data_IF_839957317095
#
_entry.id   IF_839957317095
#
_cell.length_a   1.000
_cell.length_b   1.000
_cell.length_c   1.000
_cell.angle_alpha   90.00
_cell.angle_beta   90.00
_cell.angle_gamma   90.00
#
_symmetry.space_group_name_H-M   'P 1'
#
loop_
_entity.id
_entity.type
_entity.pdbx_description
1 polymer ?
#
# COMPACT_ATOMS: atom_id res chain seq x y z
N UNK A 1 -1.40 52.42 8.82
CA UNK A 1 -0.34 51.61 8.56
C UNK A 1 0.31 50.81 9.75
N UNK A 2 0.45 51.26 10.93
CA UNK A 2 1.13 50.07 11.69
C UNK A 2 0.81 48.74 12.32
N UNK A 3 -0.84 48.78 12.17
CA UNK A 3 -1.73 47.75 12.60
C UNK A 3 -1.18 46.22 11.54
N UNK A 4 -1.53 46.80 10.30
CA UNK A 4 -1.22 45.60 9.12
C UNK A 4 0.19 44.83 9.29
N UNK A 5 1.27 45.35 9.44
CA UNK A 5 2.49 45.03 9.74
C UNK A 5 2.65 44.19 11.26
N UNK A 6 1.68 44.30 12.12
CA UNK A 6 1.88 43.78 13.56
C UNK A 6 1.28 42.73 13.15
N UNK A 7 0.12 42.34 12.48
CA UNK A 7 -0.65 41.20 12.10
C UNK A 7 0.05 40.41 11.04
N UNK A 8 1.05 40.74 10.67
CA UNK A 8 1.67 40.16 9.50
C UNK A 8 2.99 39.67 10.10
N UNK A 9 3.21 39.76 11.07
CA UNK A 9 4.67 39.52 11.30
C UNK A 9 3.90 38.70 12.92
N UNK A 10 2.68 38.87 13.41
CA UNK A 10 2.42 37.53 14.32
C UNK A 10 2.19 36.65 13.59
N UNK A 11 1.37 36.85 12.29
CA UNK A 11 1.29 35.44 10.76
C UNK A 11 2.84 34.43 11.47
N UNK A 12 3.83 35.60 10.73
CA UNK A 12 4.83 34.76 10.61
C UNK A 12 5.30 33.97 11.15
N UNK A 13 5.50 34.46 12.57
CA UNK A 13 5.68 34.10 14.07
C UNK A 13 4.95 32.48 14.36
N UNK A 14 3.16 32.78 14.33
CA UNK A 14 2.42 31.82 14.24
C UNK A 14 2.73 30.52 13.29
N UNK A 15 2.78 30.53 11.88
CA UNK A 15 3.34 29.81 11.17
C UNK A 15 4.82 29.38 11.66
N UNK A 16 5.55 30.08 11.57
CA UNK A 16 6.99 29.65 12.06
C UNK A 16 7.26 28.37 13.33
N UNK A 17 6.45 28.57 14.10
CA UNK A 17 5.93 28.35 15.57
C UNK A 17 5.66 26.92 15.11
N UNK A 18 4.44 26.57 14.24
CA UNK A 18 3.60 25.34 13.51
C UNK A 18 4.44 24.98 13.00
N UNK A 19 5.31 25.48 12.19
CA UNK A 19 6.66 24.46 11.44
C UNK A 19 7.43 23.72 12.07
N UNK A 20 7.69 24.41 13.24
CA UNK A 20 8.31 23.92 13.91
C UNK A 20 8.18 22.86 14.82
N UNK A 21 6.90 22.97 15.43
CA UNK A 21 6.59 21.89 15.98
C UNK A 21 5.80 20.64 15.10
N UNK A 22 5.41 21.10 14.20
CA UNK A 22 5.50 19.92 13.01
C UNK A 22 6.48 19.05 12.71
N UNK A 23 7.49 19.30 12.59
CA UNK A 23 9.12 19.05 12.26
C UNK A 23 9.34 18.32 13.44
N UNK A 24 9.00 18.62 14.75
CA UNK A 24 9.41 17.77 15.89
C UNK A 24 8.25 16.91 15.71
N UNK A 25 6.84 16.76 15.77
CA UNK A 25 6.09 15.94 15.79
C UNK A 25 6.76 14.70 14.81
N UNK A 26 6.76 15.14 13.40
CA UNK A 26 7.24 14.18 12.59
C UNK A 26 8.62 13.33 13.06
N UNK A 27 9.47 14.00 13.52
CA UNK A 27 10.87 13.24 13.49
C UNK A 27 10.51 12.64 14.94
N UNK A 28 9.52 12.61 15.77
CA UNK A 28 9.33 11.95 17.00
C UNK A 28 8.35 10.69 16.39
N UNK A 29 7.54 11.16 15.37
CA UNK A 29 6.44 9.50 14.84
C UNK A 29 7.32 8.77 14.31
N UNK A 30 8.74 9.30 13.58
CA UNK A 30 9.92 8.94 12.85
C UNK A 30 10.96 7.77 13.65
N UNK A 31 10.99 8.16 15.06
CA UNK A 31 12.29 7.40 15.81
C UNK A 31 10.87 6.77 16.64
N UNK A 32 9.89 7.22 16.84
CA UNK A 32 8.97 5.80 17.44
C UNK A 32 9.10 4.47 16.78
N UNK A 33 8.23 4.69 15.38
CA UNK A 33 8.64 3.90 14.42
C UNK A 33 9.71 3.41 14.11
N UNK A 34 10.48 3.84 14.21
CA UNK A 34 12.35 2.83 13.82
C UNK A 34 12.41 2.32 15.46
N UNK A 35 12.03 2.93 17.03
CA UNK A 35 12.28 1.63 17.98
C UNK A 35 11.58 0.53 17.93
N UNK A 36 9.73 0.50 17.45
CA UNK A 36 9.09 -0.40 17.62
C UNK A 36 9.36 -1.37 16.36
N UNK A 37 9.79 -1.16 14.94
CA UNK A 37 10.32 -1.72 14.04
C UNK A 37 11.90 -2.73 14.87
N UNK A 38 12.71 -1.96 15.73
CA UNK A 38 13.85 -2.60 16.01
C UNK A 38 13.56 -3.61 17.43
N UNK A 39 12.02 -3.36 18.04
CA UNK A 39 11.66 -4.36 19.15
C UNK A 39 10.85 -5.24 18.06
N UNK A 40 9.99 -5.12 17.23
CA UNK A 40 9.95 -6.67 16.39
C UNK A 40 10.81 -7.13 15.81
N UNK A 41 11.69 -6.72 15.27
CA UNK A 41 13.11 -7.35 15.01
C UNK A 41 13.52 -8.60 15.68
N UNK A 42 13.53 -8.01 16.76
CA UNK A 42 14.20 -8.86 18.40
C UNK A 42 13.31 -9.56 18.48
N UNK A 43 12.15 -9.64 18.55
CA UNK A 43 10.82 -10.53 18.30
C UNK A 43 11.02 -11.73 17.56
N UNK A 44 11.19 -10.90 16.44
CA UNK A 44 11.38 -12.22 15.18
C UNK A 44 12.32 -13.05 15.66
N UNK A 45 13.89 -12.55 15.35
CA UNK A 45 14.61 -13.59 15.99
C UNK A 45 14.67 -13.87 16.81
N UNK A 46 13.56 -13.71 17.94
CA UNK A 46 13.64 -14.75 18.88
C UNK A 46 12.83 -15.70 19.14
N UNK A 47 12.08 -15.56 18.42
CA UNK A 47 11.13 -16.84 17.63
C UNK A 47 11.80 -17.74 16.50
N UNK A 48 12.88 -17.24 16.18
CA UNK A 48 13.44 -17.89 15.27
C UNK A 48 12.93 -17.62 13.68
N UNK A 49 12.57 -16.21 13.67
CA UNK A 49 11.83 -15.89 12.19
C UNK A 49 13.30 -14.97 11.50
N UNK A 50 14.27 -15.46 10.32
CA UNK A 50 15.27 -14.72 9.73
C UNK A 50 15.01 -13.68 8.98
N UNK A 51 15.51 -12.58 8.49
CA UNK A 51 15.82 -11.90 7.58
C UNK A 51 15.21 -12.50 5.98
N UNK A 52 15.92 -13.95 5.78
CA UNK A 52 15.62 -14.68 4.47
C UNK A 52 14.54 -15.70 4.73
N UNK A 53 13.50 -15.35 5.57
CA UNK A 53 12.13 -16.45 6.02
C UNK A 53 11.56 -15.80 4.62
N UNK A 54 11.71 -14.92 4.09
CA UNK A 54 10.81 -14.62 2.42
C UNK A 54 11.17 -15.38 1.32
N UNK A 55 10.67 -16.07 0.69
CA UNK A 55 11.36 -16.44 -0.20
C UNK A 55 11.91 -15.34 -1.46
N UNK A 56 11.17 -14.34 -1.58
CA UNK A 56 11.45 -13.12 -2.00
C UNK A 56 12.92 -12.35 -1.69
N UNK A 57 12.91 -12.51 -0.20
CA UNK A 57 14.17 -11.66 0.56
C UNK A 57 15.42 -12.84 0.10
N UNK A 58 15.32 -13.85 -0.21
CA UNK A 58 16.39 -14.87 -0.21
C UNK A 58 16.72 -14.48 -1.49
N UNK A 59 15.56 -14.79 -2.62
CA UNK A 59 15.78 -14.36 -4.70
C UNK A 59 16.74 -12.62 -4.37
N UNK A 60 16.30 -11.69 -4.11
CA UNK A 60 16.97 -10.49 -3.81
C UNK A 60 18.33 -10.76 -3.38
N UNK A 61 18.69 -11.19 -2.24
CA UNK A 61 20.07 -11.19 -1.29
C UNK A 61 20.72 -11.78 -2.38
N UNK A 62 20.36 -13.19 -2.97
CA UNK A 62 21.33 -13.65 -4.09
C UNK A 62 21.86 -13.37 -4.81
N UNK A 63 20.78 -12.91 -6.15
CA UNK A 63 20.45 -12.66 -7.57
C UNK A 63 21.14 -10.69 -7.72
N UNK A 64 20.63 -10.31 -6.70
CA UNK A 64 21.05 -8.76 -6.98
C UNK A 64 22.27 -8.18 -7.70
N UNK A 65 23.05 -9.05 -7.71
CA UNK A 65 24.39 -8.37 -8.52
C UNK A 65 24.05 -8.54 -10.00
N UNK A 66 23.82 -10.07 -10.18
CA UNK A 66 23.57 -10.88 -12.00
C UNK A 66 22.22 -9.55 -12.71
N UNK A 67 21.25 -9.54 -11.31
CA UNK A 67 19.89 -9.39 -12.00
C UNK A 67 20.26 -7.74 -12.21
N UNK A 68 21.17 -7.07 -11.67
CA UNK A 68 20.83 -5.85 -11.81
C UNK A 68 21.76 -5.32 -12.51
N UNK A 69 22.98 -6.34 -12.84
CA UNK A 69 23.91 -6.25 -14.64
C UNK A 69 23.15 -6.79 -15.31
N UNK A 70 22.46 -7.29 -15.38
CA UNK A 70 21.34 -8.01 -16.88
C UNK A 70 20.30 -6.92 -16.99
N UNK A 71 19.55 -6.76 -15.90
CA UNK A 71 18.45 -4.69 -15.84
C UNK A 71 19.75 -3.45 -17.25
N UNK A 72 21.12 -3.19 -16.26
CA UNK A 72 21.91 -2.12 -16.61
C UNK A 72 22.04 -2.21 -18.14
N UNK A 73 22.56 -3.66 -18.48
CA UNK A 73 22.43 -3.86 -20.05
C UNK A 73 21.30 -3.79 -20.91
N UNK A 74 20.22 -4.29 -20.84
CA UNK A 74 19.08 -4.45 -21.41
C UNK A 74 18.45 -2.86 -21.49
N UNK A 75 18.66 -1.81 -20.27
CA UNK A 75 18.31 -0.23 -20.27
C UNK A 75 17.06 -0.66 -19.86
N UNK A 76 17.08 0.70 -19.06
CA UNK A 76 16.21 1.42 -17.92
C UNK A 76 14.11 0.89 -18.76
N UNK A 77 14.08 0.13 -19.88
CA UNK A 77 12.79 -0.45 -19.75
C UNK A 77 12.67 -2.00 -19.35
N UNK A 78 13.64 -2.77 -18.66
CA UNK A 78 13.72 -3.62 -18.04
C UNK A 78 13.47 -3.46 -16.35
N UNK A 79 14.06 -2.42 -15.94
CA UNK A 79 13.76 -1.88 -14.25
C UNK A 79 12.15 -2.24 -13.70
N UNK A 80 11.10 -1.87 -14.68
CA UNK A 80 9.87 -1.99 -14.32
C UNK A 80 9.63 -3.73 -13.79
N UNK A 81 9.36 -3.56 -12.23
CA UNK A 81 9.40 -4.84 -11.40
C UNK A 81 10.61 -5.51 -10.83
N UNK A 82 11.37 -4.74 -11.29
CA UNK A 82 12.74 -5.69 -10.76
C UNK A 82 13.66 -4.49 -10.05
N UNK A 83 13.34 -2.99 -9.71
CA UNK A 83 14.11 -2.00 -9.09
C UNK A 83 14.88 -2.51 -7.77
N UNK A 84 13.75 -3.26 -6.98
CA UNK A 84 14.98 -4.03 -5.66
C UNK A 84 15.97 -4.75 -6.11
N UNK A 85 16.00 -5.39 -6.89
CA UNK A 85 17.53 -6.10 -7.10
C UNK A 85 18.49 -4.86 -7.26
N UNK A 86 18.39 -4.26 -7.81
CA UNK A 86 19.55 -2.52 -8.04
C UNK A 86 19.30 -2.04 -6.43
N UNK A 87 18.72 -1.66 -5.93
CA UNK A 87 18.70 -0.90 -4.84
C UNK A 87 19.65 -2.18 -3.53
N UNK A 88 19.16 -3.46 -3.95
CA UNK A 88 20.19 -4.73 -2.74
C UNK A 88 21.61 -4.39 -3.44
N UNK A 89 21.63 -4.54 -4.68
CA UNK A 89 22.80 -4.51 -5.08
C UNK A 89 23.65 -3.11 -4.64
N UNK A 90 23.32 -1.98 -4.96
CA UNK A 90 24.05 -0.58 -4.19
C UNK A 90 24.03 -0.31 -3.23
N UNK A 91 23.20 -0.99 -2.14
CA UNK A 91 23.61 -0.48 -0.67
C UNK A 91 23.68 -1.63 0.40
N UNK A 92 24.26 -2.93 -0.30
CA UNK A 92 23.71 -4.38 0.32
C UNK A 92 22.38 -4.78 1.19
N UNK A 93 22.32 -6.40 1.17
CA UNK A 93 21.80 -6.49 1.89
C UNK A 93 21.26 -5.72 3.36
N UNK A 94 21.77 -5.48 4.28
CA UNK A 94 22.04 -4.58 5.55
C UNK A 94 21.41 -3.54 4.94
N UNK A 95 21.88 -2.38 4.18
CA UNK A 95 21.60 -1.50 3.75
C UNK A 95 20.59 -0.94 2.90
N UNK A 96 19.86 -2.29 2.02
CA UNK A 96 18.16 -2.64 1.64
C UNK A 96 16.98 -2.56 2.94
N UNK A 97 17.72 -3.84 4.02
CA UNK A 97 16.83 -3.67 5.51
C UNK A 97 16.82 -2.48 6.02
N UNK A 98 17.60 -1.62 5.78
CA UNK A 98 17.80 -0.16 6.99
C UNK A 98 16.76 0.66 5.62
N UNK A 99 16.71 0.69 4.62
CA UNK A 99 16.31 1.28 4.15
C UNK A 99 14.27 1.48 4.03
N UNK A 100 14.69 0.04 3.72
CA UNK A 100 13.02 -1.01 3.84
C UNK A 100 12.28 -0.51 5.63
N UNK A 101 12.82 -0.61 6.59
CA UNK A 101 12.53 0.41 7.97
C UNK A 101 11.87 1.84 7.94
N UNK A 102 13.25 2.79 7.09
CA UNK A 102 12.88 3.84 6.91
C UNK A 102 11.99 4.32 5.90
N UNK A 103 11.61 3.23 4.89
CA UNK A 103 9.90 3.44 4.20
C UNK A 103 8.99 3.14 4.92
N UNK A 104 8.97 2.19 5.38
CA UNK A 104 7.75 1.73 6.96
C UNK A 104 8.07 3.45 8.10
N UNK A 105 8.96 3.57 8.55
CA UNK A 105 8.81 4.38 9.55
C UNK A 105 8.76 5.78 8.63
N UNK A 106 8.64 6.10 7.66
CA UNK A 106 8.59 7.67 7.08
C UNK A 106 7.08 7.15 6.76
N UNK A 107 6.48 5.85 6.26
CA UNK A 107 4.81 6.47 5.96
C UNK A 107 4.29 6.18 6.77
N UNK A 108 5.20 5.94 8.31
CA UNK A 108 4.18 6.12 9.47
C UNK A 108 3.91 7.31 9.84
N UNK A 109 4.80 7.83 10.03
CA UNK A 109 5.09 8.96 10.53
C UNK A 109 4.00 10.53 9.53
N UNK A 110 4.11 9.95 8.44
CA UNK A 110 3.30 11.21 7.30
C UNK A 110 2.10 10.44 7.74
N UNK A 111 1.51 9.91 7.90
CA UNK A 111 0.30 9.46 8.45
C UNK A 111 -0.32 9.44 9.48
N UNK A 112 0.33 9.17 10.89
CA UNK A 112 0.32 10.30 11.81
C UNK A 112 0.22 11.40 11.76
N UNK A 113 0.97 12.46 11.44
CA UNK A 113 1.09 13.50 11.22
C UNK A 113 -0.02 14.13 10.22
N UNK A 114 -0.71 13.65 9.30
CA UNK A 114 -1.90 13.74 8.76
C UNK A 114 -3.14 13.80 9.40
N UNK A 115 -2.84 12.75 10.58
CA UNK A 115 -4.38 11.97 11.20
C UNK A 115 -4.14 13.23 12.40
N UNK A 116 -3.04 13.68 13.44
CA UNK A 116 -3.24 14.32 14.30
C UNK A 116 -3.12 15.30 14.11
N UNK A 117 -3.63 15.71 12.84
CA UNK A 117 -3.93 17.52 12.54
C UNK A 117 -5.78 17.30 12.24
N UNK A 118 -6.06 16.33 12.81
CA UNK A 118 -7.25 16.10 12.43
C UNK A 118 -8.07 16.17 13.97
N UNK A 119 -9.38 16.12 14.35
CA UNK A 119 -10.41 15.96 15.06
C UNK A 119 -11.07 14.86 15.05
N UNK A 120 -10.33 13.90 15.62
CA UNK A 120 -11.41 12.55 15.04
C UNK A 120 -11.67 11.55 16.52
N UNK A 121 -13.02 11.27 16.48
CA UNK A 121 -13.59 10.54 17.87
C UNK A 121 -12.22 9.54 18.79
N UNK A 122 -12.16 8.88 19.57
CA UNK A 122 -11.55 8.16 20.40
C UNK A 122 -11.42 6.75 19.37
N UNK A 123 -13.03 6.08 18.92
CA UNK A 123 -12.52 4.95 18.54
C UNK A 123 -12.14 4.97 16.66
N UNK A 124 -11.98 6.30 16.45
CA UNK A 124 -11.79 6.89 15.27
C UNK A 124 -9.69 6.60 15.21
N UNK A 125 -9.65 7.31 16.06
CA UNK A 125 -8.21 7.39 16.34
C UNK A 125 -7.35 5.82 16.90
N UNK A 126 -8.14 5.28 17.72
CA UNK A 126 -7.58 4.01 18.10
C UNK A 126 -7.35 3.16 16.56
N UNK A 127 -8.53 3.32 15.47
CA UNK A 127 -8.52 2.42 14.83
C UNK A 127 -7.77 2.99 13.84
N UNK A 128 -7.27 4.10 13.63
CA UNK A 128 -5.82 4.45 13.14
C UNK A 128 -4.83 4.60 13.28
N UNK A 129 -4.51 4.11 15.01
CA UNK A 129 -3.08 4.03 15.23
C UNK A 129 -2.91 2.11 15.03
N UNK A 130 -4.04 1.68 15.21
CA UNK A 130 -3.54 0.07 15.01
C UNK A 130 -2.98 -0.08 13.59
N UNK A 131 -3.80 0.19 12.91
CA UNK A 131 -3.34 0.33 11.69
C UNK A 131 -2.00 0.93 11.09
N UNK A 132 -1.85 1.84 11.43
CA UNK A 132 -0.65 2.58 11.71
C UNK A 132 1.07 1.66 12.11
N UNK A 133 0.42 1.45 13.20
CA UNK A 133 1.23 0.34 13.85
C UNK A 133 0.93 -1.01 13.92
N UNK A 134 0.36 -1.37 12.73
CA UNK A 134 -0.32 -2.92 12.83
C UNK A 134 1.48 -3.61 12.47
N UNK A 135 1.31 -5.00 12.95
CA UNK A 135 2.70 -5.83 13.34
C UNK A 135 2.86 -6.56 12.21
N UNK A 136 2.42 -6.70 11.34
CA UNK A 136 2.17 -7.32 9.74
C UNK A 136 3.05 -5.87 8.72
N UNK A 137 2.61 -4.74 8.99
CA UNK A 137 3.28 -3.94 8.14
C UNK A 137 4.86 -3.90 8.83
N UNK A 138 4.95 -3.56 9.64
CA UNK A 138 6.66 -3.82 10.44
C UNK A 138 7.29 -4.76 10.27
N UNK A 139 6.43 -6.17 10.09
CA UNK A 139 7.18 -7.06 9.57
C UNK A 139 7.82 -6.96 7.95
N UNK A 140 7.34 -6.46 7.15
CA UNK A 140 7.40 -5.86 5.66
C UNK A 140 8.60 -4.91 5.97
N UNK A 141 8.51 -4.23 7.07
CA UNK A 141 9.80 -3.51 7.31
C UNK A 141 11.34 -3.75 7.28
N UNK A 142 11.12 -5.40 7.97
CA UNK A 142 12.26 -5.86 8.89
C UNK A 142 12.88 -6.54 7.88
N UNK A 143 12.15 -7.09 6.79
CA UNK A 143 12.53 -8.00 5.47
C UNK A 143 13.18 -7.21 4.21
N UNK A 144 13.73 -7.90 3.75
CA UNK A 144 13.67 -7.47 2.13
C UNK A 144 12.62 -7.79 1.18
N UNK A 145 11.69 -6.98 1.61
CA UNK A 145 10.90 -6.81 0.50
C UNK A 145 10.45 -5.37 -0.18
N UNK A 146 9.94 -5.34 -1.06
CA UNK A 146 9.73 -4.62 -2.23
C UNK A 146 8.58 -3.61 -1.45
N UNK A 147 7.31 -4.44 -0.69
CA UNK A 147 6.14 -3.72 -0.23
C UNK A 147 6.27 -2.66 0.72
N UNK A 148 7.22 -2.56 1.42
CA UNK A 148 7.81 -1.12 2.46
C UNK A 148 7.98 -0.06 1.35
N UNK A 149 8.79 0.28 0.02
CA UNK A 149 8.80 0.74 -1.04
C UNK A 149 7.44 1.31 -1.33
N UNK A 150 6.24 0.53 -2.13
CA UNK A 150 4.91 1.08 -2.38
C UNK A 150 4.43 1.46 -1.55
N UNK A 151 4.31 0.98 -0.18
CA UNK A 151 3.23 1.56 0.77
C UNK A 151 3.80 3.13 0.97
N UNK A 152 5.22 3.39 0.90
CA UNK A 152 5.32 4.56 1.24
C UNK A 152 5.11 5.56 -0.32
N UNK A 153 5.63 5.23 -1.01
CA UNK A 153 4.92 5.85 -2.12
C UNK A 153 3.74 6.01 -2.39
N UNK A 154 2.62 5.17 -2.02
CA UNK A 154 1.70 5.09 -2.03
C UNK A 154 0.75 6.62 -1.33
N UNK A 155 1.52 6.41 0.43
CA UNK A 155 1.14 7.31 1.57
C UNK A 155 1.90 8.55 1.13
N UNK A 156 2.67 8.60 0.20
CA UNK A 156 3.24 10.22 -0.23
C UNK A 156 2.48 10.54 -1.69
N UNK A 157 1.82 9.57 -2.63
CA UNK A 157 0.79 9.97 -3.30
C UNK A 157 -0.46 10.58 -2.81
N UNK A 158 -1.08 10.15 -1.82
CA UNK A 158 -1.85 10.38 -1.11
C UNK A 158 -2.04 11.80 -0.14
N UNK A 159 -0.71 12.11 0.48
CA UNK A 159 -0.48 13.25 1.46
C UNK A 159 -0.02 14.29 0.85
N UNK A 160 0.83 13.90 -0.50
CA UNK A 160 1.78 14.99 -0.26
C UNK A 160 1.77 15.57 -1.81
N UNK A 161 2.14 17.03 -1.96
CA UNK A 161 1.67 17.52 -3.29
C UNK A 161 2.74 17.00 -4.06
N UNK A 162 1.44 17.27 -5.81
CA UNK A 162 1.58 16.56 -6.87
C UNK A 162 2.03 15.00 -6.22
N UNK A 163 0.74 14.34 -5.64
CA UNK A 163 0.66 13.22 -4.81
C UNK A 163 0.81 12.37 -6.16
N UNK A 164 -0.11 12.11 -7.58
CA UNK A 164 0.00 10.83 -8.57
C UNK A 164 1.24 10.88 -9.00
N UNK A 165 2.38 11.78 -9.21
CA UNK A 165 3.05 11.75 -9.41
C UNK A 165 4.63 10.39 -8.79
N UNK A 166 3.98 10.31 -7.25
CA UNK A 166 4.44 9.69 -6.39
C UNK A 166 4.15 8.69 -6.70
N UNK A 167 3.23 8.05 -7.42
CA UNK A 167 2.98 6.60 -7.74
C UNK A 167 3.83 6.37 -8.71
N UNK A 168 4.54 6.96 -9.56
CA UNK A 168 5.02 6.46 -10.70
C UNK A 168 6.04 5.19 -10.23
N UNK A 169 6.89 5.50 -9.34
CA UNK A 169 7.94 5.10 -8.21
C UNK A 169 7.62 3.66 -7.92
N UNK A 170 6.23 3.12 -8.15
CA UNK A 170 5.58 1.52 -7.48
C UNK A 170 6.02 1.37 -8.81
N UNK A 171 6.06 1.63 -9.76
CA UNK A 171 5.83 0.85 -10.86
C UNK A 171 7.36 -0.35 -11.03
N UNK A 172 8.55 0.53 -10.66
CA UNK A 172 10.07 0.22 -10.68
C UNK A 172 9.60 -1.34 -9.71
N UNK A 173 9.19 -0.70 -8.52
CA UNK A 173 8.90 -2.20 -7.90
C UNK A 173 8.32 -2.87 -7.98
N UNK A 174 7.01 -3.17 -8.46
CA UNK A 174 5.93 -3.96 -8.93
C UNK A 174 5.51 -3.69 -10.04
N UNK A 175 4.98 -4.35 -11.36
CA UNK A 175 4.14 -4.20 -12.47
C UNK A 175 3.15 -3.64 -11.56
N UNK A 176 2.41 -4.15 -10.86
CA UNK A 176 1.41 -3.82 -9.92
C UNK A 176 1.18 -2.82 -9.14
N UNK A 177 2.06 -1.41 -9.03
CA UNK A 177 2.36 -0.37 -9.41
C UNK A 177 1.14 0.09 -9.66
N UNK A 178 0.68 -0.17 -11.27
CA UNK A 178 -0.21 0.46 -12.02
C UNK A 178 -1.36 0.98 -11.44
N UNK A 179 -1.91 -0.72 -10.29
CA UNK A 179 -3.18 -0.57 -9.82
C UNK A 179 -3.38 0.29 -8.65
N UNK A 180 -2.01 0.67 -7.55
CA UNK A 180 -2.28 1.80 -7.29
C UNK A 180 -2.07 3.50 -7.81
N UNK A 181 -1.32 3.17 -8.63
CA UNK A 181 -1.75 4.57 -9.74
C UNK A 181 -3.05 5.10 -9.95
N UNK A 182 -3.55 4.03 -10.41
CA UNK A 182 -5.05 3.99 -11.24
C UNK A 182 -5.81 4.39 -10.24
N UNK A 183 -6.05 3.77 -8.53
CA UNK A 183 -6.64 4.36 -7.92
C UNK A 183 -6.50 5.57 -6.78
N UNK A 184 -5.01 6.14 -7.19
CA UNK A 184 -4.73 7.53 -7.00
C UNK A 184 -5.53 8.40 -7.59
N UNK A 185 -6.41 8.38 -8.82
CA UNK A 185 -6.95 9.18 -9.43
C UNK A 185 -8.34 8.99 -8.98
N UNK A 186 -9.21 10.05 -9.97
CA UNK A 186 -11.24 9.98 -9.04
C UNK A 186 -11.49 9.40 -9.58
N UNK A 187 -12.32 8.04 -8.84
CA UNK A 187 -13.30 7.39 -9.15
C UNK A 187 -14.02 7.24 -10.85
N UNK A 188 -14.67 8.39 -11.06
CA UNK A 188 -15.06 8.84 -11.91
C UNK A 188 -15.23 9.11 -13.06
N UNK A 189 -13.66 9.30 -13.13
CA UNK A 189 -12.72 8.96 -14.83
C UNK A 189 -12.11 7.82 -14.73
N UNK A 190 -11.65 6.96 -13.71
CA UNK A 190 -11.46 5.81 -13.77
C UNK A 190 -12.20 4.64 -14.21
N UNK A 191 -13.27 4.75 -13.78
CA UNK A 191 -14.23 3.59 -14.20
C UNK A 191 -15.02 3.79 -15.99
N UNK A 192 -14.30 5.28 -15.65
CA UNK A 192 -14.89 5.45 -17.68
C UNK A 192 -13.65 4.74 -18.38
N UNK A 193 -12.44 5.73 -18.05
CA UNK A 193 -11.14 5.36 -18.86
C UNK A 193 -10.49 3.99 -18.94
N UNK A 194 -10.96 3.21 -17.94
CA UNK A 194 -10.96 1.57 -17.34
C UNK A 194 -11.32 0.79 -18.40
N UNK A 195 -12.93 1.15 -18.31
CA UNK A 195 -13.97 0.53 -18.99
C UNK A 195 -13.67 1.03 -20.76
N UNK A 196 -13.21 1.94 -21.35
CA UNK A 196 -12.96 2.99 -22.22
C UNK A 196 -11.30 2.04 -23.01
N UNK A 197 -10.49 2.06 -21.84
CA UNK A 197 -9.41 0.95 -22.06
C UNK A 197 -9.72 -0.70 -22.39
N UNK A 198 -10.34 -1.30 -21.25
CA UNK A 198 -10.87 -2.27 -21.38
C UNK A 198 -12.03 -2.69 -23.47
N UNK A 199 -12.55 -2.03 -23.02
CA UNK A 199 -13.67 -1.87 -24.71
C UNK A 199 -12.42 -1.08 -26.25
N UNK A 200 -11.46 -0.59 -25.85
CA UNK A 200 -10.62 -0.20 -26.85
C UNK A 200 -9.72 -1.49 -27.11
N UNK A 201 -9.30 -2.20 -25.95
CA UNK A 201 -8.64 -3.67 -26.32
C UNK A 201 -9.12 -4.54 -27.08
N UNK A 202 -10.32 -4.82 -26.33
CA UNK A 202 -11.47 -5.83 -26.42
C UNK A 202 -11.87 -5.47 -28.68
N UNK A 203 -12.20 -4.13 -28.94
CA UNK A 203 -12.62 -3.75 -29.98
C UNK A 203 -11.33 -3.83 -31.10
N UNK A 204 -9.97 -3.41 -30.52
CA UNK A 204 -9.53 -2.74 -31.89
C UNK A 204 -7.97 -4.35 -31.56
N UNK A 205 -7.98 -4.98 -30.44
CA UNK A 205 -6.89 -5.79 -30.30
C UNK A 205 -7.28 -6.94 -29.99
N UNK A 206 -8.05 -7.90 -31.07
CA UNK A 206 -8.75 -8.75 -30.45
C UNK A 206 -7.90 -10.39 -29.94
N UNK A 207 -6.69 -9.76 -30.79
CA UNK A 207 -5.22 -11.01 -30.05
C UNK A 207 -4.70 -10.92 -29.12
N UNK A 208 -4.79 -9.52 -28.01
CA UNK A 208 -4.26 -9.43 -26.91
C UNK A 208 -5.69 -9.53 -26.06
N UNK A 209 -7.26 -9.40 -26.32
CA UNK A 209 -7.79 -10.04 -25.26
C UNK A 209 -7.74 -11.82 -24.94
N UNK A 210 -7.06 -12.86 -25.81
CA UNK A 210 -6.90 -14.02 -25.47
C UNK A 210 -5.75 -14.07 -24.31
N UNK A 211 -4.61 -13.49 -24.96
CA UNK A 211 -3.58 -12.90 -24.19
C UNK A 211 -4.12 -12.51 -22.82
N UNK A 212 -4.75 -11.49 -22.31
CA UNK A 212 -4.66 -10.96 -21.52
C UNK A 212 -5.59 -12.06 -20.22
N UNK A 213 -6.54 -12.62 -21.14
CA UNK A 213 -7.75 -13.53 -20.39
C UNK A 213 -6.40 -15.11 -20.25
N UNK A 214 -5.81 -15.33 -20.53
CA UNK A 214 -4.30 -16.57 -20.50
C UNK A 214 -3.83 -15.91 -19.01
N UNK A 215 -3.54 -14.46 -18.89
CA UNK A 215 -2.83 -14.16 -18.08
C UNK A 215 -3.78 -13.82 -16.67
N UNK A 216 -5.07 -13.91 -17.31
CA UNK A 216 -5.63 -13.80 -15.88
C UNK A 216 -6.29 -15.27 -15.20
N UNK A 217 -6.20 -15.72 -16.35
CA UNK A 217 -6.16 -17.44 -15.39
C UNK A 217 -5.35 -18.16 -15.41
N UNK A 218 -3.95 -17.40 -15.82
CA UNK A 218 -2.49 -18.26 -15.49
C UNK A 218 -2.62 -18.56 -13.47
N UNK A 219 -2.95 -17.72 -12.80
CA UNK A 219 -3.22 -17.49 -11.52
C UNK A 219 -3.60 -19.05 -11.11
N UNK A 220 -4.63 -19.24 -11.85
CA UNK A 220 -5.09 -20.64 -11.79
C UNK A 220 -4.59 -22.54 -11.84
N UNK A 221 -3.63 -21.67 -12.69
CA UNK A 221 -3.20 -23.04 -13.59
C UNK A 221 -1.42 -23.34 -12.83
N UNK A 222 -1.35 -22.15 -11.84
CA UNK A 222 0.61 -23.00 -11.27
C UNK A 222 -0.30 -23.81 -10.31
N UNK A 223 0.57 -24.83 -10.29
CA UNK A 223 0.11 -25.70 -9.04
C UNK A 223 1.13 -24.78 -7.73
N UNK A 224 0.81 -24.24 -6.94
CA UNK A 224 1.20 -23.95 -6.02
C UNK A 224 1.02 -24.94 -4.39
N UNK A 225 2.18 -25.52 -3.94
CA UNK A 225 2.13 -25.72 -2.77
C UNK A 225 2.03 -24.94 -1.59
N UNK A 226 0.58 -24.80 -1.09
CA UNK A 226 0.38 -23.49 -0.13
C UNK A 226 0.82 -24.41 1.09
N UNK A 227 1.31 -23.62 1.98
CA UNK A 227 1.96 -24.31 3.46
C UNK A 227 0.68 -24.96 4.13
N UNK A 228 0.53 -25.54 4.67
CA UNK A 228 -0.55 -26.07 5.48
C UNK A 228 -1.28 -25.44 6.50
N UNK A 229 -0.63 -24.21 6.74
CA UNK A 229 -1.50 -23.16 7.50
C UNK A 229 -2.07 -21.78 6.65
N UNK A 230 -1.73 -21.83 5.14
CA UNK A 230 -2.38 -20.98 4.60
C UNK A 230 -3.83 -21.33 3.42
N UNK A 231 -4.54 -22.00 4.37
CA UNK A 231 -5.93 -23.01 4.52
C UNK A 231 -7.00 -21.91 3.81
N UNK A 232 -6.90 -20.52 2.99
CA UNK A 232 -7.86 -19.83 2.79
C UNK A 232 -8.02 -20.38 1.20
N UNK A 233 -9.71 -20.49 1.02
CA UNK A 233 -10.31 -21.17 -0.11
C UNK A 233 -9.83 -20.34 -1.46
N UNK A 234 -9.44 -20.84 -2.72
CA UNK A 234 -8.48 -20.04 -3.50
C UNK A 234 -9.61 -20.49 -4.84
N UNK A 235 -10.89 -21.61 -4.28
CA UNK A 235 -11.66 -21.87 -5.40
C UNK A 235 -11.91 -22.23 -7.08
N UNK A 236 -10.44 -22.91 -6.75
CA UNK A 236 -9.58 -23.43 -8.48
C UNK A 236 -10.32 -24.37 -8.86
N UNK A 237 -11.22 -24.83 -8.18
CA UNK A 237 -12.19 -26.51 -8.42
C UNK A 237 -12.74 -25.76 -9.24
N UNK A 238 -13.53 -24.41 -9.36
CA UNK A 238 -14.29 -23.76 -10.49
C UNK A 238 -13.84 -23.35 -11.67
N UNK A 239 -12.47 -23.30 -11.73
CA UNK A 239 -11.82 -22.74 -12.88
C UNK A 239 -11.75 -20.79 -12.96
N UNK A 240 -12.33 -20.77 -14.24
CA UNK A 240 -12.71 -18.79 -14.40
C UNK A 240 -14.22 -18.67 -13.46
N UNK A 241 -15.11 -19.56 -12.87
CA UNK A 241 -15.96 -19.10 -11.91
C UNK A 241 -15.33 -18.91 -10.72
N UNK A 242 -14.12 -19.73 -10.21
CA UNK A 242 -13.25 -19.57 -9.01
C UNK A 242 -12.84 -18.48 -9.00
N UNK A 243 -12.27 -17.44 -9.71
CA UNK A 243 -11.75 -16.49 -10.04
C UNK A 243 -12.57 -15.10 -10.08
N UNK A 244 -13.64 -14.92 -10.31
CA UNK A 244 -14.87 -14.50 -9.78
C UNK A 244 -15.17 -14.60 -8.18
N UNK A 245 -16.05 -15.50 -7.84
CA UNK A 245 -15.97 -16.15 -6.49
C UNK A 245 -14.72 -15.33 -5.51
N UNK A 246 -13.34 -15.87 -6.06
CA UNK A 246 -12.35 -14.78 -5.36
C UNK A 246 -11.88 -13.92 -5.14
N UNK A 247 -12.43 -12.59 -6.42
CA UNK A 247 -12.62 -11.09 -6.68
C UNK A 247 -13.77 -10.55 -5.95
N UNK A 248 -14.68 -11.50 -5.35
CA UNK A 248 -15.90 -11.33 -4.71
C UNK A 248 -15.06 -11.42 -2.73
N UNK A 249 -14.72 -12.78 -2.52
CA UNK A 249 -14.97 -13.44 -1.53
C UNK A 249 -13.42 -12.22 -0.67
N UNK A 250 -12.40 -12.84 -0.86
CA UNK A 250 -11.42 -12.58 -0.33
C UNK A 250 -11.13 -11.06 -0.13
N UNK A 251 -11.71 -10.09 -0.95
CA UNK A 251 -12.14 -8.55 -0.49
C UNK A 251 -12.46 -8.66 0.89
N UNK A 252 -13.83 -9.27 0.86
CA UNK A 252 -14.35 -8.95 2.34
C UNK A 252 -13.84 -9.53 2.97
N UNK A 253 -13.18 -10.72 3.00
CA UNK A 253 -12.44 -11.53 4.05
C UNK A 253 -11.31 -10.74 4.21
N UNK A 254 -10.21 -10.09 4.11
CA UNK A 254 -9.42 -8.90 4.05
C UNK A 254 -9.85 -7.72 5.26
N UNK A 255 -10.83 -7.42 4.25
CA UNK A 255 -12.04 -6.10 5.16
C UNK A 255 -12.28 -6.04 6.42
N UNK A 256 -13.23 -7.69 6.88
CA UNK A 256 -13.76 -7.76 7.83
C UNK A 256 -12.77 -8.67 8.73
N UNK A 257 -11.39 -9.48 7.95
CA UNK A 257 -10.91 -10.16 9.13
C UNK A 257 -11.82 -11.54 9.17
N UNK A 258 -12.59 -12.02 8.34
CA UNK A 258 -13.51 -13.35 8.57
C UNK A 258 -12.40 -14.57 8.46
N UNK A 259 -11.46 -14.44 7.87
CA UNK A 259 -10.82 -15.58 7.29
C UNK A 259 -9.99 -16.15 8.38
N UNK A 260 -9.54 -15.09 9.63
CA UNK A 260 -9.42 -15.91 10.58
C UNK A 260 -9.76 -17.59 11.45
N UNK A 261 -11.06 -17.58 10.88
CA UNK A 261 -12.09 -18.00 11.41
C UNK A 261 -11.70 -20.02 10.40
N UNK A 262 -11.05 -19.40 9.61
CA UNK A 262 -10.84 -20.70 8.06
C UNK A 262 -8.95 -21.09 7.97
N UNK A 263 -8.59 -19.88 8.24
CA UNK A 263 -6.86 -20.28 8.02
C UNK A 263 -6.12 -20.43 9.49
N UNK A 264 -5.32 -21.39 10.05
CA UNK A 264 -4.81 -21.51 11.29
C UNK A 264 -3.69 -20.88 11.10
N UNK A 265 -3.06 -20.06 10.32
CA UNK A 265 -1.84 -19.23 10.51
C UNK A 265 -1.63 -18.70 11.92
N UNK A 266 -1.20 -18.18 12.88
CA UNK A 266 -0.78 -17.25 13.64
C UNK A 266 -0.70 -15.68 13.15
N UNK A 267 0.41 -15.28 12.41
CA UNK A 267 0.36 -14.37 11.31
C UNK A 267 -0.82 -13.76 10.89
N UNK A 268 -2.24 -14.08 10.41
CA UNK A 268 -3.47 -13.85 10.26
C UNK A 268 -4.07 -13.23 11.49
N UNK A 269 -3.57 -13.16 12.68
CA UNK A 269 -4.53 -12.68 13.93
C UNK A 269 -4.52 -11.27 13.86
N UNK A 270 -2.88 -10.87 13.66
CA UNK A 270 -3.02 -9.09 13.76
C UNK A 270 -3.36 -8.68 11.93
N UNK A 271 -3.78 -9.51 10.96
CA UNK A 271 -4.18 -8.96 10.21
C UNK A 271 -5.70 -8.72 10.26
N UNK A 272 -6.19 -9.72 10.52
CA UNK A 272 -7.99 -10.20 11.18
C UNK A 272 -8.42 -8.87 11.47
N UNK A 273 -7.46 -8.46 13.22
CA UNK A 273 -7.74 -7.60 14.37
C UNK A 273 -8.16 -5.93 13.28
N UNK A 274 -6.88 -6.21 12.44
CA UNK A 274 -7.23 -5.03 11.25
C UNK A 274 -8.22 -4.67 10.78
N UNK A 275 -8.72 -5.62 10.54
CA UNK A 275 -10.08 -6.34 9.43
C UNK A 275 -11.28 -5.79 10.37
N UNK A 276 -11.52 -6.11 11.50
CA UNK A 276 -12.33 -5.59 12.59
C UNK A 276 -12.68 -4.48 12.81
N UNK A 277 -11.62 -3.82 13.35
CA UNK A 277 -11.17 -2.42 14.16
C UNK A 277 -11.34 -1.59 12.40
N UNK A 278 -11.24 -1.78 11.21
CA UNK A 278 -11.54 -0.98 9.91
C UNK A 278 -12.96 -1.22 9.57
N UNK A 279 -13.56 -2.41 9.70
CA UNK A 279 -14.82 -1.81 9.64
C UNK A 279 -15.79 -0.96 10.88
N UNK A 280 -15.36 -1.82 11.92
CA UNK A 280 -15.85 -0.32 13.04
C UNK A 280 -15.40 0.80 12.93
N UNK A 281 -14.68 1.14 12.63
CA UNK A 281 -14.52 2.51 12.54
C UNK A 281 -14.78 3.16 11.12
N UNK A 282 -15.07 2.42 10.07
CA UNK A 282 -15.77 2.75 8.74
C UNK A 282 -17.62 3.07 9.29
N UNK A 283 -17.68 2.27 9.96
CA UNK A 283 -19.53 2.12 10.54
C UNK A 283 -19.29 3.30 11.22
N UNK A 284 -18.73 3.48 12.40
CA UNK A 284 -18.99 4.52 13.24
C UNK A 284 -18.77 5.72 12.66
N UNK A 285 -17.67 5.86 11.51
CA UNK A 285 -17.63 7.24 10.73
C UNK A 285 -18.52 7.50 9.87
N UNK A 286 -19.41 6.47 9.51
CA UNK A 286 -20.62 5.96 8.04
C UNK A 286 -20.71 7.19 7.36
N UNK A 287 -21.14 8.38 8.04
CA UNK A 287 -21.78 9.66 7.67
C UNK A 287 -20.43 10.48 6.92
N UNK A 288 -19.12 10.51 7.82
CA UNK A 288 -18.34 11.10 6.94
C UNK A 288 -17.45 10.51 5.85
N UNK A 289 -17.63 9.42 5.76
CA UNK A 289 -17.09 8.25 5.23
C UNK A 289 -16.91 8.62 3.22
N UNK A 290 -16.71 8.31 2.39
CA UNK A 290 -16.64 8.74 1.04
C UNK A 290 -17.13 7.21 0.58
N UNK A 291 -18.09 7.08 0.62
CA UNK A 291 -18.63 5.36 0.40
C UNK A 291 -18.06 5.23 -1.26
N UNK A 292 -18.16 6.12 -2.59
CA UNK A 292 -17.19 6.07 -3.69
C UNK A 292 -15.56 5.86 -3.53
N UNK A 293 -15.06 6.49 -1.97
CA UNK A 293 -14.01 5.65 -2.17
C UNK A 293 -13.94 4.17 -1.74
N UNK A 294 -14.83 4.14 -0.79
CA UNK A 294 -14.48 2.40 -0.80
C UNK A 294 -15.00 1.66 -1.49
N UNK A 295 -15.97 1.86 -2.74
CA UNK A 295 -16.42 0.99 -3.50
C UNK A 295 -15.13 0.83 -4.73
N UNK A 296 -13.94 2.41 -4.78
CA UNK A 296 -12.85 2.18 -5.76
C UNK A 296 -11.83 1.18 -4.62
N UNK A 297 -11.73 1.10 -3.24
CA UNK A 297 -11.12 0.41 -2.36
C UNK A 297 -11.51 -1.17 -2.78
N UNK A 298 -12.75 -1.57 -2.67
CA UNK A 298 -12.90 -2.91 -3.23
C UNK A 298 -12.96 -3.63 -4.53
N UNK A 299 -12.85 -2.45 -5.24
CA UNK A 299 -12.40 -2.60 -6.85
C UNK A 299 -11.03 -2.95 -6.51
N UNK A 300 -10.13 -2.38 -6.04
CA UNK A 300 -8.80 -2.51 -6.29
C UNK A 300 -8.39 -3.88 -5.10
N UNK A 301 -9.24 -4.15 -4.06
CA UNK A 301 -8.54 -5.37 -4.00
C UNK A 301 -9.22 -6.71 -4.50
N UNK A 302 -10.40 -6.27 -5.34
CA UNK A 302 -10.98 -7.44 -6.26
C UNK A 302 -9.93 -7.63 -7.40
N UNK A 303 -9.03 -6.65 -8.09
CA UNK A 303 -8.36 -6.71 -9.21
C UNK A 303 -7.12 -7.27 -8.31
N UNK A 304 -6.47 -7.51 -7.09
CA UNK A 304 -5.58 -8.01 -6.33
C UNK A 304 -5.57 -9.36 -6.32
N UNK A 305 -6.94 -9.74 -5.80
CA UNK A 305 -7.60 -11.04 -5.74
C UNK A 305 -7.13 -11.48 -7.34
N UNK A 306 -7.52 -11.24 -8.17
CA UNK A 306 -7.61 -11.71 -9.66
C UNK A 306 -6.10 -12.02 -9.90
N UNK A 307 -5.16 -11.48 -9.38
CA UNK A 307 -3.95 -11.59 -10.36
C UNK A 307 -3.18 -12.22 -8.95
N UNK A 308 -3.58 -12.54 -7.56
CA UNK A 308 -2.76 -13.26 -6.42
C UNK A 308 -2.78 -14.86 -6.63
N UNK A 309 -1.69 -15.71 -6.34
CA UNK A 309 -1.99 -16.97 -6.49
C UNK A 309 -2.42 -17.69 -5.15
N UNK A 310 -2.72 -17.00 -3.83
CA UNK A 310 -2.80 -17.59 -2.97
C UNK A 310 -3.16 -16.25 -1.67
N UNK A 311 -3.90 -16.63 -0.30
CA UNK A 311 -4.61 -15.43 0.12
C UNK A 311 -3.44 -14.87 0.49
N UNK A 312 -2.20 -15.43 1.37
CA UNK A 312 -1.32 -14.34 1.83
C UNK A 312 -0.59 -13.96 0.71
N UNK A 313 0.05 -14.77 -0.25
CA UNK A 313 0.33 -13.74 -1.73
C UNK A 313 -0.90 -12.37 -1.98
N UNK A 314 -2.01 -12.08 -1.61
CA UNK A 314 -3.20 -11.80 -2.07
C UNK A 314 -2.98 -10.45 -0.84
N UNK A 315 -2.92 -10.93 0.22
CA UNK A 315 -2.85 -10.21 1.82
C UNK A 315 -1.04 -9.29 1.41
N UNK A 316 -0.60 -9.77 1.28
CA UNK A 316 1.07 -8.99 0.84
C UNK A 316 0.38 -7.54 0.11
N UNK A 317 -0.62 -8.22 -1.10
CA UNK A 317 -0.16 -7.01 -2.44
C UNK A 317 -1.41 -6.10 -1.84
N UNK A 318 -2.72 -6.74 -1.41
CA UNK A 318 -3.67 -5.76 -1.00
C UNK A 318 -3.62 -4.69 0.41
N UNK A 319 -2.24 -5.18 1.19
CA UNK A 319 -1.88 -4.66 2.54
C UNK A 319 -1.55 -3.26 2.24
N UNK A 320 -0.89 -2.77 1.79
CA UNK A 320 -0.08 -0.85 1.30
C UNK A 320 -1.64 -0.73 1.20
N UNK A 321 -2.07 -0.87 0.56
CA UNK A 321 -3.59 -0.73 -0.17
C UNK A 321 -5.14 -0.37 0.44
N UNK A 322 -4.49 -1.10 1.27
CA UNK A 322 -6.15 -1.63 2.69
C UNK A 322 -5.41 -0.27 3.58
N UNK A 323 -3.97 -0.37 4.26
CA UNK A 323 -3.52 0.13 4.89
C UNK A 323 -3.62 2.05 4.49
N UNK A 324 -3.25 2.23 3.76
CA UNK A 324 -3.43 3.74 3.05
C UNK A 324 -4.57 4.14 2.77
N UNK A 325 -5.39 3.69 2.26
CA UNK A 325 -6.62 4.39 1.64
C UNK A 325 -7.88 3.95 2.29
N UNK A 326 -8.22 2.96 3.70
CA UNK A 326 -8.74 3.05 4.62
C UNK A 326 -8.43 4.11 5.84
N UNK A 327 -7.28 4.83 5.96
CA UNK A 327 -7.02 5.54 6.50
C UNK A 327 -7.46 7.20 5.63
N UNK A 328 -7.14 7.07 4.38
CA UNK A 328 -7.84 7.77 3.69
C UNK A 328 -9.32 8.08 3.67
N UNK A 329 -9.94 7.40 3.42
CA UNK A 329 -11.24 7.31 3.79
C UNK A 329 -12.01 7.57 5.61
N UNK A 330 -10.92 6.85 6.48
CA UNK A 330 -11.87 6.96 7.73
C UNK A 330 -11.72 9.15 8.37
N UNK A 331 -10.53 9.58 7.87
CA UNK A 331 -10.09 11.35 7.48
C UNK A 331 -10.91 11.86 6.51
N UNK A 332 -11.52 11.24 5.70
CA UNK A 332 -12.39 12.01 4.81
C UNK A 332 -11.90 12.86 3.86
N UNK A 333 -10.86 12.14 3.46
CA UNK A 333 -10.33 12.46 2.61
C UNK A 333 -10.44 12.37 0.64
N UNK A 334 -10.80 13.61 0.64
CA UNK A 334 -11.29 13.62 -1.21
C UNK A 334 -9.86 13.48 -2.14
N UNK A 335 -10.20 12.07 -2.92
CA UNK A 335 -8.85 12.43 -4.03
C UNK A 335 -8.81 13.45 -4.36
N UNK A 336 -7.32 13.41 -4.82
CA UNK A 336 -6.76 14.79 -5.44
C UNK A 336 -7.44 15.61 -7.13
N UNK A 337 -7.75 16.43 -6.90
CA UNK A 337 -8.47 16.90 -7.73
C UNK A 337 -6.99 17.28 -9.10
N UNK A 338 -7.07 16.58 -10.35
CA UNK A 338 -6.20 17.28 -11.12
C UNK A 338 -6.12 18.84 -11.32
N UNK A 339 -7.04 19.74 -10.84
CA UNK A 339 -6.77 21.16 -10.64
C UNK A 339 -6.41 21.53 -9.68
N UNK A 340 -5.60 20.22 -8.81
CA UNK A 340 -4.93 20.95 -7.52
C UNK A 340 -3.52 20.19 -8.04
N UNK A 341 -3.40 19.71 -8.72
CA UNK A 341 -2.13 18.87 -9.22
C UNK A 341 -1.11 19.69 -10.20
N UNK A 342 -2.23 20.75 -10.74
CA UNK A 342 -1.45 21.53 -11.94
C UNK A 342 -1.17 22.63 -11.52
N UNK A 343 -1.71 22.95 -10.44
CA UNK A 343 -2.07 24.43 -9.35
C UNK A 343 -2.88 25.73 -9.80
N UNK A 344 -4.38 25.82 -9.00
CA UNK A 344 -4.50 27.39 -9.64
C UNK A 344 -3.22 28.23 -9.98
N UNK A 345 -2.89 28.00 -11.07
CA UNK A 345 -1.98 29.91 -11.48
C UNK A 345 -3.41 30.58 -11.43
N UNK A 346 -4.19 30.73 -10.55
CA UNK A 346 -5.17 32.33 -10.53
C UNK A 346 -4.04 33.51 -10.26
N UNK A 347 -3.45 33.55 -11.92
CA UNK A 347 -3.19 34.57 -12.05
C UNK A 347 -4.39 35.60 -11.80
N UNK A 348 -4.24 36.42 -10.43
CA UNK A 348 -5.33 37.34 -9.92
C UNK A 348 -4.58 38.87 -10.54
#
# INVERSE_FOLDING_TARGET
MKFASFIDDLAIQIRGFQKRALGRAFAFYLLFSLAALALLHFVEMSVGIDKRTHIDSATYAELSEQQCADIQSRGLLSLPGNAMYCVVDLVGEHGAILLNALMVAGSTALLLQAIFSRQLPLLGLITVLLIAFAPYRYHLGIHLLKDSYIQFFATLALFWRGGALWSLPMILFSPRGLVYIVFSFRAKYLLATAFLALLSLYLFFPGYWSTLMSVLTKGNTLQFVFQEYDQVPTFREFNMLGDWIRALVWPLFLLSGFFIFISPAPLFFPIALIGFTTLLGLWTLRRKVNWELIGLIYLGLAVFALIAPGFTGYTRYAYPFVTVVLIAALIGLKPLQLSEIFGRTSVR
#
